data_IF_678648929191
#
_entry.id   IF_678648929191
#
_cell.length_a   1.000
_cell.length_b   1.000
_cell.length_c   1.000
_cell.angle_alpha   90.00
_cell.angle_beta   90.00
_cell.angle_gamma   90.00
#
_symmetry.space_group_name_H-M   'P 1'
#
loop_
_entity.id
_entity.type
_entity.pdbx_description
1 polymer ?
#
# COMPACT_ATOMS: atom_id res chain seq x y z
N UNK A 1 -8.38 -14.47 5.05
CA UNK A 1 -9.41 -13.97 4.83
C UNK A 1 -9.07 -13.55 3.92
N UNK A 2 -10.09 -13.53 2.77
CA UNK A 2 -9.95 -12.27 1.25
C UNK A 2 -10.36 -10.82 1.45
N UNK A 3 -9.35 -10.38 1.88
CA UNK A 3 -9.99 -8.88 2.08
C UNK A 3 -10.64 -8.37 1.33
N UNK A 4 -11.71 -7.33 1.09
CA UNK A 4 -12.68 -6.83 0.11
C UNK A 4 -11.41 -6.07 -0.74
N UNK A 5 -11.36 -6.35 -2.28
CA UNK A 5 -10.55 -5.54 -2.95
C UNK A 5 -11.42 -4.38 -3.33
N UNK A 6 -10.98 -3.35 -3.70
CA UNK A 6 -11.83 -1.62 -3.62
C UNK A 6 -10.58 -1.03 -4.24
N UNK A 7 -11.33 0.25 -4.80
CA UNK A 7 -10.65 1.04 -5.98
C UNK A 7 -11.03 2.39 -4.70
N UNK A 8 -8.74 2.63 -4.82
CA UNK A 8 -8.53 4.13 -4.14
C UNK A 8 -7.82 4.64 -5.28
N UNK A 9 -7.55 5.86 -4.93
CA UNK A 9 -6.79 7.40 -5.36
C UNK A 9 -5.20 6.65 -4.87
N UNK A 10 -4.80 6.70 -6.11
CA UNK A 10 -3.00 6.46 -6.00
C UNK A 10 -2.48 8.44 -5.85
N UNK A 11 -1.81 9.24 -5.60
CA UNK A 11 -0.74 10.16 -5.85
C UNK A 11 0.48 9.95 -6.26
N UNK A 12 1.19 10.43 -7.06
CA UNK A 12 2.70 9.92 -7.51
C UNK A 12 3.49 11.12 -6.89
N UNK A 13 4.80 11.01 -7.44
CA UNK A 13 5.44 12.08 -6.32
C UNK A 13 5.56 13.65 -7.16
N UNK A 14 4.87 13.14 -8.72
CA UNK A 14 5.12 14.56 -9.08
C UNK A 14 3.42 14.59 -9.02
N UNK A 15 2.97 14.21 -8.04
CA UNK A 15 1.07 14.93 -7.89
C UNK A 15 0.05 14.49 -8.94
N UNK A 16 0.44 13.14 -9.84
CA UNK A 16 -0.52 12.34 -11.19
C UNK A 16 -1.09 11.51 -10.14
N UNK A 17 -2.53 11.71 -10.09
CA UNK A 17 -3.24 10.66 -9.51
C UNK A 17 -3.91 9.70 -10.46
N UNK A 18 -3.98 8.20 -9.84
CA UNK A 18 -4.19 6.94 -10.99
C UNK A 18 -5.63 6.38 -9.47
N UNK A 19 -6.15 5.06 -10.00
CA UNK A 19 -7.08 4.63 -9.88
C UNK A 19 -5.88 3.40 -9.37
N UNK A 20 -5.89 2.96 -8.33
CA UNK A 20 -5.24 1.40 -7.76
C UNK A 20 -6.51 0.49 -7.01
N UNK A 21 -6.81 -0.70 -7.45
CA UNK A 21 -7.13 -2.11 -6.77
C UNK A 21 -6.30 -2.42 -5.49
N UNK A 22 -6.67 -2.17 -4.70
CA UNK A 22 -6.48 -2.63 -3.36
C UNK A 22 -7.26 -3.12 -2.59
N UNK A 23 -6.15 -3.85 -1.43
CA UNK A 23 -7.25 -4.81 -0.56
C UNK A 23 -7.78 -3.25 0.84
N UNK A 24 -9.37 -3.38 1.03
CA UNK A 24 -9.54 -2.44 1.43
C UNK A 24 -8.81 -2.46 3.32
N UNK A 25 -8.56 -3.29 3.43
CA UNK A 25 -7.92 -3.42 5.40
C UNK A 25 -6.07 -2.94 4.95
N UNK A 26 -5.35 -2.94 3.96
CA UNK A 26 -4.57 -2.38 4.15
C UNK A 26 -4.49 -0.42 3.43
N UNK A 27 -5.44 -0.42 2.42
CA UNK A 27 -5.86 0.68 2.22
C UNK A 27 -6.58 1.54 3.12
N UNK A 28 -7.06 1.56 4.26
CA UNK A 28 -7.85 1.96 5.28
C UNK A 28 -7.00 2.12 6.80
N UNK A 29 -5.40 1.49 6.10
CA UNK A 29 -4.72 1.69 7.59
C UNK A 29 -4.60 3.02 7.97
N UNK A 30 -4.51 3.30 9.26
CA UNK A 30 -4.18 4.82 9.60
C UNK A 30 -2.71 5.60 8.84
N UNK A 31 -2.79 6.43 8.48
CA UNK A 31 -1.65 7.42 7.90
C UNK A 31 -0.97 6.44 6.16
N UNK A 32 -2.12 5.19 5.98
CA UNK A 32 -1.74 4.79 4.63
C UNK A 32 -2.07 5.72 3.43
N UNK A 33 -2.62 6.96 3.41
CA UNK A 33 -3.04 8.11 2.95
C UNK A 33 -3.85 7.81 1.54
N UNK A 34 -4.88 7.16 1.00
CA UNK A 34 -5.75 6.72 0.38
C UNK A 34 -6.67 7.21 0.63
N UNK A 35 -7.35 7.94 -0.58
CA UNK A 35 -8.69 8.10 -0.75
C UNK A 35 -9.86 7.20 -1.63
N UNK A 36 -10.91 6.95 -1.07
CA UNK A 36 -11.82 6.46 -1.84
C UNK A 36 -11.98 6.75 -3.02
N UNK A 37 -11.54 6.32 -4.40
CA UNK A 37 -12.33 6.24 -5.49
C UNK A 37 -13.97 6.44 -5.96
N UNK A 38 -14.31 7.61 -6.19
CA UNK A 38 -15.69 8.14 -7.05
C UNK A 38 -15.72 8.27 -7.93
N UNK A 39 -16.35 7.42 -9.03
CA UNK A 39 -16.43 7.13 -10.57
C UNK A 39 -17.22 8.16 -10.70
N UNK A 40 -18.61 8.50 -9.82
CA UNK A 40 -18.85 9.44 -10.38
C UNK A 40 -18.57 10.72 -10.09
N UNK A 41 -17.23 11.34 -9.20
CA UNK A 41 -16.80 13.00 -9.32
C UNK A 41 -15.23 12.83 -10.15
N UNK A 42 -14.70 11.55 -10.37
CA UNK A 42 -13.50 11.94 -10.53
C UNK A 42 -12.90 10.94 -12.11
N UNK A 43 -12.25 11.11 -13.35
CA UNK A 43 -12.20 10.27 -14.49
C UNK A 43 -10.73 10.26 -14.27
N UNK A 44 -10.11 9.60 -13.32
CA UNK A 44 -8.62 8.54 -13.04
C UNK A 44 -8.64 7.30 -14.09
N UNK A 45 -7.34 7.58 -14.30
CA UNK A 45 -7.12 5.95 -15.10
C UNK A 45 -6.37 5.24 -14.20
N UNK A 46 -6.33 4.07 -14.50
CA UNK A 46 -5.57 2.81 -13.95
C UNK A 46 -3.96 3.41 -14.00
N UNK A 47 -3.33 2.88 -12.31
CA UNK A 47 -2.00 3.31 -12.88
C UNK A 47 -0.81 2.46 -14.05
N UNK A 48 -0.40 2.84 -14.45
CA UNK A 48 0.66 2.38 -15.54
C UNK A 48 1.31 1.25 -15.08
N UNK A 49 1.26 0.80 -16.23
CA UNK A 49 2.32 -0.83 -16.22
C UNK A 49 3.46 -0.39 -15.89
N UNK A 50 4.04 -0.78 -15.02
CA UNK A 50 5.77 -0.31 -14.75
C UNK A 50 5.99 0.79 -13.99
N UNK A 51 4.51 1.24 -13.26
CA UNK A 51 4.63 2.09 -11.70
C UNK A 51 4.57 1.43 -10.78
N UNK A 52 5.56 1.16 -10.31
CA UNK A 52 5.55 0.44 -8.79
C UNK A 52 5.14 1.63 -7.36
N UNK A 53 4.20 1.35 -6.97
CA UNK A 53 3.08 1.97 -5.72
C UNK A 53 4.47 2.40 -4.70
N UNK A 54 4.65 3.37 -3.98
CA UNK A 54 5.47 3.78 -2.66
C UNK A 54 4.73 2.61 -1.69
N UNK A 55 5.35 2.47 -1.00
CA UNK A 55 5.40 1.44 0.15
C UNK A 55 5.79 1.05 1.50
N UNK A 56 5.78 0.66 2.71
CA UNK A 56 6.38 0.90 3.68
C UNK A 56 6.42 -0.32 4.13
N UNK A 57 7.54 -1.18 4.12
CA UNK A 57 7.90 -3.01 4.77
C UNK A 57 7.99 -2.77 6.13
N UNK A 58 6.94 -3.81 6.58
CA UNK A 58 6.65 -3.68 7.94
C UNK A 58 7.43 -5.59 8.49
N UNK A 59 7.92 -5.37 9.63
CA UNK A 59 8.52 -6.69 10.32
C UNK A 59 7.61 -6.81 11.35
N UNK A 60 7.47 -8.10 11.76
CA UNK A 60 7.15 -9.05 12.35
C UNK A 60 8.46 -9.40 13.94
N UNK A 61 8.82 -8.76 14.60
CA UNK A 61 10.07 -8.95 15.61
C UNK A 61 10.34 -10.92 15.50
N UNK A 62 8.97 -11.53 16.15
CA UNK A 62 9.47 -12.87 16.72
C UNK A 62 9.29 -13.74 15.61
N UNK A 63 8.92 -13.56 14.42
CA UNK A 63 8.59 -14.80 13.34
C UNK A 63 9.41 -14.48 11.94
N UNK A 64 9.91 -12.50 12.15
CA UNK A 64 11.03 -12.17 11.07
C UNK A 64 10.24 -11.98 10.01
N UNK A 65 8.44 -12.29 9.72
CA UNK A 65 7.76 -12.55 8.73
C UNK A 65 7.68 -10.72 7.82
N UNK A 66 7.86 -10.24 6.84
CA UNK A 66 7.67 -9.00 6.37
C UNK A 66 6.69 -8.93 5.40
N UNK A 67 5.88 -7.82 5.59
CA UNK A 67 4.66 -7.25 4.97
C UNK A 67 4.67 -5.80 4.79
N UNK A 68 4.00 -5.76 2.98
CA UNK A 68 4.47 -4.23 2.28
C UNK A 68 3.08 -3.63 2.61
N UNK A 69 3.17 -2.14 3.08
CA UNK A 69 1.66 -1.93 2.68
C UNK A 69 2.08 -0.66 2.01
N UNK A 70 1.29 -0.34 1.10
CA UNK A 70 1.42 0.29 -0.07
C UNK A 70 1.31 1.74 0.72
N UNK A 71 1.51 3.30 0.04
CA UNK A 71 0.74 4.21 0.47
C UNK A 71 0.08 5.31 -0.61
N UNK A 72 -1.01 5.83 -0.59
CA UNK A 72 -1.44 6.53 -1.16
C UNK A 72 -0.86 7.60 -2.11
N UNK A 73 0.21 8.43 -0.92
CA UNK A 73 0.33 9.77 -1.36
C UNK A 73 1.62 10.10 -0.60
N UNK A 74 2.63 10.59 -1.32
CA UNK A 74 4.17 11.14 -0.68
C UNK A 74 3.75 11.99 0.92
N UNK A 75 2.75 12.45 0.83
CA UNK A 75 2.96 12.87 2.48
C UNK A 75 2.08 11.73 3.40
N UNK A 76 1.90 10.75 2.78
CA UNK A 76 1.09 9.83 3.52
C UNK A 76 1.94 9.98 5.00
N UNK A 77 1.43 10.10 6.30
CA UNK A 77 1.92 9.95 7.56
C UNK A 77 2.62 8.57 8.09
N UNK A 78 2.56 7.06 7.54
CA UNK A 78 3.04 5.88 7.63
C UNK A 78 4.34 6.01 6.34
N UNK A 79 4.15 6.58 5.79
CA UNK A 79 5.07 6.55 4.41
C UNK A 79 6.29 7.80 5.60
N UNK A 80 6.24 8.43 5.91
CA UNK A 80 6.79 9.79 6.47
C UNK A 80 7.42 9.47 7.97
N UNK A 81 6.73 8.98 8.97
CA UNK A 81 6.75 8.44 10.17
C UNK A 81 7.18 6.75 10.13
N UNK A 82 6.67 6.10 9.16
CA UNK A 82 6.50 4.59 9.82
C UNK A 82 5.42 4.62 10.94
N UNK A 83 5.52 3.11 11.55
CA UNK A 83 4.71 3.19 13.04
C UNK A 83 4.69 1.52 12.76
N UNK A 84 3.44 1.54 13.79
CA UNK A 84 2.86 0.12 13.73
C UNK A 84 1.90 -0.58 13.29
N UNK A 85 1.57 -1.93 12.66
CA UNK A 85 0.14 -2.59 12.07
C UNK A 85 0.14 -3.62 12.94
N UNK A 86 -1.03 -4.09 13.06
CA UNK A 86 -1.36 -5.01 13.51
C UNK A 86 -2.59 -5.64 12.64
N UNK A 87 -2.43 -7.20 12.12
CA UNK A 87 -2.60 -7.78 11.24
C UNK A 87 -2.76 -9.02 11.50
N UNK A 88 -3.95 -9.89 11.13
CA UNK A 88 -4.78 -11.23 11.77
C UNK A 88 -3.87 -11.95 10.86
N UNK A 89 -2.87 -13.20 11.81
CA UNK A 89 -2.45 -14.40 11.31
C UNK A 89 -3.57 -15.12 11.26
N UNK A 90 -3.86 -16.19 9.66
CA UNK A 90 -4.51 -16.89 9.97
C UNK A 90 -3.84 -18.51 10.78
N UNK A 91 -2.31 -18.60 10.74
CA UNK A 91 -1.67 -19.39 11.23
C UNK A 91 -1.89 -20.04 12.92
N UNK A 92 -1.92 -18.62 13.53
CA UNK A 92 -1.83 -18.57 14.70
C UNK A 92 -3.79 -18.15 15.32
N UNK A 93 -4.02 -17.90 14.41
CA UNK A 93 -5.66 -17.05 15.20
C UNK A 93 -5.30 -16.16 15.78
N UNK A 94 -4.51 -15.26 15.42
CA UNK A 94 -4.01 -13.94 16.70
C UNK A 94 -4.19 -12.42 15.79
N UNK A 95 -3.94 -11.62 16.34
CA UNK A 95 -3.21 -10.53 15.62
C UNK A 95 -1.46 -10.29 15.78
N UNK A 96 -1.37 -10.24 15.04
CA UNK A 96 0.20 -9.97 14.75
C UNK A 96 0.60 -9.08 14.77
N UNK A 97 1.55 -7.80 15.75
CA UNK A 97 2.13 -6.82 15.59
C UNK A 97 3.23 -6.64 14.72
N UNK A 98 3.18 -5.40 13.60
CA UNK A 98 4.22 -5.48 12.89
C UNK A 98 5.08 -4.26 12.90
N UNK A 99 6.26 -4.09 13.25
CA UNK A 99 6.75 -2.69 13.06
C UNK A 99 7.58 -1.85 11.55
N UNK A 100 7.26 -0.80 11.79
CA UNK A 100 8.52 -0.44 10.25
C UNK A 100 9.83 -0.49 10.52
N UNK A 101 10.18 -1.43 8.71
CA UNK A 101 11.40 -2.04 8.65
C UNK A 101 12.18 -0.92 7.94
N UNK A 102 11.18 -0.52 6.87
CA UNK A 102 12.25 0.57 5.78
C UNK A 102 10.66 0.91 4.53
N UNK A 103 11.16 1.79 3.99
CA UNK A 103 10.36 2.97 3.09
C UNK A 103 11.02 2.82 1.52
N UNK A 104 10.15 2.57 0.50
CA UNK A 104 10.36 2.36 -0.79
C UNK A 104 10.10 3.86 -1.58
N UNK A 105 10.26 4.39 -1.96
CA UNK A 105 9.38 5.44 -3.13
C UNK A 105 8.98 4.94 -4.46
N UNK A 106 8.21 5.66 -5.22
CA UNK A 106 8.14 5.29 -5.95
C UNK A 106 8.77 4.72 -7.11
N UNK A 107 9.15 3.76 -7.61
CA UNK A 107 9.85 3.08 -8.61
C UNK A 107 9.08 2.46 -9.98
N UNK A 108 9.77 2.88 -11.24
CA UNK A 108 9.68 2.34 -12.50
C UNK A 108 10.06 0.82 -12.77
N UNK A 109 9.05 -0.19 -12.46
CA UNK A 109 9.54 -1.86 -12.36
C UNK A 109 10.15 -1.81 -13.77
N UNK A 110 11.25 -1.93 -14.16
CA UNK A 110 11.80 -2.74 -15.27
C UNK A 110 11.33 -4.15 -15.48
N UNK A 111 9.51 -4.02 -16.88
CA UNK A 111 9.43 -5.14 -17.12
C UNK A 111 10.36 -6.06 -17.89
N UNK A 112 11.19 -7.02 -17.07
CA UNK A 112 12.19 -8.03 -17.53
C UNK A 112 10.89 -8.53 -18.52
N UNK A 113 10.78 -8.26 -20.09
CA UNK A 113 10.33 -9.42 -21.04
C UNK A 113 11.27 -10.65 -20.53
N UNK A 114 10.93 -11.48 -19.54
CA UNK A 114 11.15 -13.03 -20.10
C UNK A 114 10.65 -13.46 -21.45
N UNK A 115 11.53 -13.27 -22.31
CA UNK A 115 10.74 -13.78 -23.81
C UNK A 115 10.45 -15.62 -23.99
#
# INVERSE_FOLDING_TARGET
MSGKMSYFVYTTDQGERYVAKLNEAQARLPGAGFEPYNRNRETLTGLPRGIQMRYVSFLQPETRRTRRIYCGKPDAPLFLEGGTAQFFDNDRGEMLRFVTAGRTAEARQMVERRR
#
